data_IF_017930761806
#
_entry.id   IF_017930761806
#
_cell.length_a   1.000
_cell.length_b   1.000
_cell.length_c   1.000
_cell.angle_alpha   90.00
_cell.angle_beta   90.00
_cell.angle_gamma   90.00
#
_symmetry.space_group_name_H-M   'P 1'
#
loop_
_entity.id
_entity.type
_entity.pdbx_description
1 polymer ?
#
# COMPACT_ATOMS: atom_id res chain seq x y z
N UNK A 1 13.38 34.17 45.29
CA UNK A 1 13.90 32.57 44.74
C UNK A 1 12.31 32.12 43.68
N UNK A 2 11.07 32.48 43.85
CA UNK A 2 10.17 31.87 43.09
C UNK A 2 9.83 32.28 41.53
N UNK A 3 10.58 32.98 41.37
CA UNK A 3 10.67 33.37 39.39
C UNK A 3 11.50 32.26 39.03
N UNK A 4 11.97 31.36 39.30
CA UNK A 4 13.06 31.04 38.55
C UNK A 4 11.89 29.33 38.21
N UNK A 5 11.09 29.03 39.44
CA UNK A 5 10.47 27.62 39.33
C UNK A 5 9.33 27.89 38.21
N UNK A 6 8.17 29.14 38.45
CA UNK A 6 7.46 29.65 37.48
C UNK A 6 7.91 29.63 35.73
N UNK A 7 8.97 30.24 35.94
CA UNK A 7 9.75 29.72 33.89
C UNK A 7 10.03 28.24 34.11
N UNK A 8 10.46 27.66 34.81
CA UNK A 8 10.80 26.12 34.24
C UNK A 8 9.49 25.28 34.08
N UNK A 9 8.40 25.42 34.92
CA UNK A 9 7.22 24.92 34.98
C UNK A 9 6.48 25.57 33.78
N UNK A 10 6.50 27.06 33.50
CA UNK A 10 5.91 27.60 31.99
C UNK A 10 6.67 26.62 30.74
N UNK A 11 8.22 26.96 31.06
CA UNK A 11 8.64 26.24 29.72
C UNK A 11 8.36 24.37 29.27
N UNK A 12 7.96 23.86 30.37
CA UNK A 12 7.54 22.47 30.60
C UNK A 12 6.23 22.16 30.05
N UNK A 13 5.22 23.12 30.11
CA UNK A 13 4.16 23.29 30.06
C UNK A 13 3.98 23.05 28.42
N UNK A 14 4.64 24.36 27.91
CA UNK A 14 4.95 24.82 26.49
C UNK A 14 5.55 23.25 25.86
N UNK A 15 6.62 22.82 26.21
CA UNK A 15 6.79 22.16 25.92
C UNK A 15 5.95 20.33 25.74
N UNK A 16 4.93 20.56 26.51
CA UNK A 16 4.02 19.46 26.79
C UNK A 16 3.08 19.28 25.82
N UNK A 17 2.57 20.88 25.46
CA UNK A 17 1.47 21.57 24.70
C UNK A 17 2.18 21.22 23.07
N UNK A 18 3.37 21.46 22.98
CA UNK A 18 4.36 21.22 21.69
C UNK A 18 4.15 20.14 21.37
N UNK A 19 4.23 18.47 22.43
CA UNK A 19 4.29 17.40 22.25
C UNK A 19 3.18 16.94 21.66
N UNK A 20 1.70 17.63 22.07
CA UNK A 20 0.63 17.24 21.78
C UNK A 20 -0.15 17.29 20.57
N UNK A 21 0.73 18.30 19.56
CA UNK A 21 0.33 18.57 18.11
C UNK A 21 0.88 18.15 17.08
N UNK A 22 2.18 17.29 17.77
CA UNK A 22 2.53 15.94 16.76
C UNK A 22 2.06 14.95 16.53
N UNK A 23 0.52 14.80 16.75
CA UNK A 23 0.26 13.62 16.23
C UNK A 23 -0.13 13.88 14.58
N UNK A 24 0.92 13.13 13.59
CA UNK A 24 0.80 13.27 12.17
C UNK A 24 -1.17 12.06 12.00
N UNK A 25 -1.76 12.37 11.66
CA UNK A 25 -2.86 11.26 11.12
C UNK A 25 -2.17 10.83 9.84
N UNK A 26 -1.46 9.52 10.01
CA UNK A 26 -1.21 8.78 8.63
C UNK A 26 -2.98 8.70 7.75
N UNK A 27 -3.01 9.78 6.56
CA UNK A 27 -4.31 10.21 5.99
C UNK A 27 -3.85 8.92 5.06
N UNK A 28 -5.20 8.75 4.79
CA UNK A 28 -6.00 7.63 3.30
C UNK A 28 -5.59 8.44 2.43
N UNK A 29 -5.31 8.35 1.11
CA UNK A 29 -5.54 9.22 0.15
C UNK A 29 -6.59 8.95 -0.87
N UNK A 30 -7.62 9.96 -1.17
CA UNK A 30 -8.86 10.30 -0.82
C UNK A 30 -9.34 10.17 -2.15
N UNK A 31 -8.40 9.32 -3.03
CA UNK A 31 -9.06 8.41 -3.98
C UNK A 31 -9.48 7.39 -3.53
N UNK A 32 -8.94 6.52 -2.50
CA UNK A 32 -9.43 5.49 -1.77
C UNK A 32 -9.66 5.24 -0.55
N UNK A 33 -9.94 6.55 -0.31
CA UNK A 33 -10.49 7.41 1.65
C UNK A 33 -11.82 6.45 1.37
N UNK A 34 -13.01 6.10 0.26
CA UNK A 34 -14.07 5.72 0.67
C UNK A 34 -15.44 6.84 0.51
N UNK A 35 -16.58 7.09 0.41
CA UNK A 35 -17.57 7.71 0.90
C UNK A 35 -18.23 7.65 1.77
N UNK A 36 -17.92 5.96 2.65
CA UNK A 36 -17.91 5.59 4.47
C UNK A 36 -16.71 5.87 4.89
N UNK A 37 -17.00 6.25 6.62
CA UNK A 37 -15.86 5.91 6.96
C UNK A 37 -15.30 4.67 7.58
N UNK A 38 -16.08 3.84 7.43
CA UNK A 38 -15.52 2.37 7.88
C UNK A 38 -16.04 1.45 6.68
N UNK A 39 -15.08 1.15 5.06
CA UNK A 39 -15.53 0.59 4.64
C UNK A 39 -14.85 -1.09 5.00
N UNK A 40 -15.91 -1.64 4.30
CA UNK A 40 -15.73 -3.79 4.53
C UNK A 40 -13.94 -3.71 3.93
N UNK A 41 -13.20 -4.50 5.47
CA UNK A 41 -12.15 -4.82 4.09
C UNK A 41 -11.75 -6.25 4.83
N UNK A 42 -12.49 -6.58 5.26
CA UNK A 42 -12.47 -7.99 5.84
C UNK A 42 -13.15 -9.09 4.88
N UNK A 43 -12.07 -9.31 3.68
CA UNK A 43 -12.80 -10.69 2.83
C UNK A 43 -13.23 -11.62 3.18
N UNK A 44 -12.53 -12.08 3.98
CA UNK A 44 -13.57 -13.51 5.21
C UNK A 44 -14.96 -13.25 5.13
N UNK A 45 -14.87 -12.19 6.56
CA UNK A 45 -16.36 -12.06 6.30
C UNK A 45 -17.37 -11.80 5.28
N UNK A 46 -16.81 -11.52 4.37
CA UNK A 46 -17.89 -11.11 3.12
C UNK A 46 -18.24 -12.52 2.59
N UNK A 47 -16.84 -13.66 2.70
CA UNK A 47 -17.09 -14.40 1.81
C UNK A 47 -18.37 -15.96 2.65
N UNK A 48 -17.97 -15.25 3.86
CA UNK A 48 -18.84 -16.50 4.66
C UNK A 48 -20.56 -15.87 4.95
N UNK A 49 -20.71 -14.51 4.51
CA UNK A 49 -21.75 -13.94 4.70
C UNK A 49 -22.44 -13.10 3.93
N UNK A 50 -22.31 -13.42 2.48
CA UNK A 50 -21.94 -12.48 1.71
C UNK A 50 -23.36 -11.55 0.81
N UNK A 51 -24.58 -12.40 2.17
CA UNK A 51 -26.14 -11.38 2.01
C UNK A 51 -25.51 -10.21 2.80
N UNK A 52 -25.26 -10.04 3.94
CA UNK A 52 -24.89 -8.73 4.82
C UNK A 52 -24.15 -7.51 4.55
N UNK A 53 -23.25 -8.07 2.80
CA UNK A 53 -22.12 -7.16 2.68
C UNK A 53 -22.31 -7.10 0.97
N UNK A 54 -23.35 -7.45 0.53
CA UNK A 54 -23.81 -6.90 -0.97
C UNK A 54 -24.18 -5.84 -0.93
N UNK A 55 -24.52 -4.62 -1.62
CA UNK A 55 -24.64 -3.06 -1.83
C UNK A 55 -23.48 -2.39 -1.03
N UNK A 56 -22.99 -2.98 -0.11
CA UNK A 56 -22.18 -1.84 0.75
C UNK A 56 -20.63 -1.70 0.53
N UNK A 57 -20.06 -0.62 1.14
CA UNK A 57 -19.05 -0.26 0.04
C UNK A 57 -17.80 -0.99 0.91
N UNK A 58 -17.08 -1.61 -0.29
CA UNK A 58 -15.83 -2.79 0.06
C UNK A 58 -14.55 -2.01 0.06
N UNK A 59 -13.44 -2.17 0.67
CA UNK A 59 -12.00 -1.71 0.67
C UNK A 59 -11.30 -2.73 0.53
N UNK A 60 -10.81 -3.08 -1.02
CA UNK A 60 -9.51 -4.50 -0.65
C UNK A 60 -8.54 -3.98 -1.68
N UNK A 61 -7.24 -4.20 -1.40
CA UNK A 61 -6.06 -4.28 -1.95
C UNK A 61 -5.13 -4.89 -1.96
N UNK A 62 -4.22 -5.41 -3.10
CA UNK A 62 -3.08 -5.85 -3.02
C UNK A 62 -2.84 -6.70 -4.24
N UNK A 63 -2.22 -7.83 -4.61
CA UNK A 63 -1.38 -7.40 -6.12
C UNK A 63 -2.73 -7.95 -7.48
N UNK A 64 -2.55 -7.21 -8.38
CA UNK A 64 -3.42 -7.67 -9.15
C UNK A 64 -2.19 -8.79 -10.66
N UNK A 65 -3.19 -9.92 -10.05
CA UNK A 65 -2.72 -11.10 -11.02
C UNK A 65 -3.45 -10.92 -12.66
N UNK A 66 -4.07 -10.46 -13.24
CA UNK A 66 -5.08 -10.42 -14.39
C UNK A 66 -5.57 -9.02 -14.22
N UNK A 67 -5.66 -8.72 -15.83
CA UNK A 67 -6.56 -6.86 -16.56
C UNK A 67 -7.05 -8.12 -17.89
N UNK A 68 -8.33 -7.80 -17.68
CA UNK A 68 -9.08 -8.50 -18.91
C UNK A 68 -9.97 -7.07 -19.24
N UNK A 69 -9.62 -6.56 -20.15
CA UNK A 69 -10.71 -5.42 -20.68
C UNK A 69 -11.63 -5.88 -22.06
N UNK A 70 -12.57 -5.56 -20.93
CA UNK A 70 -14.16 -5.73 -21.26
C UNK A 70 -14.65 -4.35 -22.35
N UNK A 71 -15.95 -4.77 -23.23
CA UNK A 71 -16.61 -3.68 -24.08
C UNK A 71 -16.20 -2.34 -23.53
N UNK A 72 -16.73 -2.33 -22.18
CA UNK A 72 -17.27 -1.22 -21.48
C UNK A 72 -16.80 -0.91 -20.39
N UNK A 73 -15.72 -1.91 -19.54
CA UNK A 73 -15.00 -2.01 -18.52
C UNK A 73 -14.32 -2.87 -18.31
N UNK A 74 -13.43 -2.69 -17.47
CA UNK A 74 -11.81 -3.44 -17.12
C UNK A 74 -12.09 -4.51 -15.91
N UNK A 75 -12.14 -5.78 -15.92
CA UNK A 75 -11.83 -6.51 -14.93
C UNK A 75 -10.37 -6.69 -14.16
N UNK A 76 -10.35 -6.33 -12.99
CA UNK A 76 -9.24 -6.65 -12.72
C UNK A 76 -9.05 -7.51 -11.59
N UNK A 77 -8.48 -9.09 -11.61
CA UNK A 77 -7.82 -10.11 -10.67
C UNK A 77 -6.93 -9.73 -9.53
N UNK A 78 -7.37 -9.45 -8.67
CA UNK A 78 -6.27 -9.26 -7.65
C UNK A 78 -6.67 -10.13 -5.91
N UNK A 79 -5.32 -10.17 -6.37
CA UNK A 79 -4.94 -11.27 -4.71
C UNK A 79 -5.11 -10.42 -3.54
N UNK A 80 -6.22 -10.21 -2.97
CA UNK A 80 -6.39 -9.92 -1.51
C UNK A 80 -5.37 -9.80 -0.66
N UNK A 81 -4.68 -8.98 -0.05
CA UNK A 81 -3.76 -9.09 1.11
C UNK A 81 -4.18 -8.20 2.08
N UNK A 82 -4.22 -8.25 3.32
CA UNK A 82 -4.22 -6.88 4.62
C UNK A 82 -3.93 -5.61 4.37
N UNK A 83 -4.93 -4.62 4.65
CA UNK A 83 -4.32 -3.28 4.20
C UNK A 83 -3.78 -3.15 5.57
N UNK A 84 -2.96 -1.87 5.33
CA UNK A 84 -2.74 -0.94 6.63
C UNK A 84 -2.93 0.16 6.86
N UNK A 85 -2.85 1.04 8.34
CA UNK A 85 -3.55 2.53 8.05
C UNK A 85 -3.76 3.14 7.01
N UNK A 86 -3.13 3.13 6.04
CA UNK A 86 -2.58 4.23 5.21
C UNK A 86 -3.36 3.32 3.37
N UNK A 87 -4.08 2.50 4.00
CA UNK A 87 -4.38 1.60 2.90
C UNK A 87 -3.44 0.99 1.98
N UNK A 88 -2.34 0.89 1.96
CA UNK A 88 -1.66 0.54 1.58
C UNK A 88 -1.63 -1.61 1.50
N UNK A 89 -1.69 -2.20 0.66
CA UNK A 89 -1.41 -3.60 0.89
C UNK A 89 -0.06 -3.97 1.54
N UNK A 90 0.30 -4.42 2.88
CA UNK A 90 0.90 -5.59 3.37
C UNK A 90 1.22 -6.27 2.36
N UNK A 91 3.05 -5.73 1.90
CA UNK A 91 3.83 -6.84 1.68
C UNK A 91 4.21 -7.96 2.47
N UNK A 92 4.64 -9.13 2.37
CA UNK A 92 4.44 -10.00 3.64
C UNK A 92 3.57 -10.88 4.35
N UNK A 93 2.47 -10.11 4.02
CA UNK A 93 1.06 -10.77 4.51
C UNK A 93 0.49 -11.97 3.60
N UNK A 94 -0.21 -13.48 4.54
CA UNK A 94 -0.50 -14.41 3.33
C UNK A 94 -2.18 -13.39 3.20
N UNK A 95 -2.18 -13.71 1.77
CA UNK A 95 -3.57 -13.69 0.98
C UNK A 95 -4.68 -13.90 1.79
N UNK A 96 -5.62 -13.25 1.34
CA UNK A 96 -7.27 -13.50 1.95
C UNK A 96 -7.97 -13.69 1.07
N UNK A 97 -7.88 -14.17 -0.17
CA UNK A 97 -8.10 -14.53 -1.28
C UNK A 97 -8.15 -13.75 -2.50
N UNK A 98 -8.44 -13.82 -3.38
CA UNK A 98 -8.85 -13.41 -4.91
C UNK A 98 -10.28 -12.59 -4.23
N UNK A 99 -10.35 -11.39 -5.49
CA UNK A 99 -11.62 -10.77 -5.85
C UNK A 99 -11.56 -10.33 -7.55
N UNK A 100 -12.81 -10.26 -7.88
CA UNK A 100 -12.82 -9.19 -9.18
C UNK A 100 -13.45 -7.97 -8.98
N UNK A 101 -12.81 -7.25 -9.22
CA UNK A 101 -12.96 -5.74 -9.20
C UNK A 101 -12.96 -5.00 -10.70
N UNK A 102 -14.40 -4.58 -10.87
CA UNK A 102 -15.34 -3.78 -12.78
C UNK A 102 -15.02 -2.47 -12.05
N UNK A 103 -13.90 -1.99 -12.93
CA UNK A 103 -13.37 -0.77 -13.25
C UNK A 103 -14.10 -0.15 -14.35
N UNK A 104 -15.13 1.12 -14.53
CA UNK A 104 -16.04 1.62 -15.61
C UNK A 104 -14.56 2.22 -16.30
N UNK A 105 -14.72 1.56 -17.57
CA UNK A 105 -13.31 2.27 -18.81
C UNK A 105 -12.34 1.25 -18.73
N UNK A 106 -11.65 1.82 -19.70
CA UNK A 106 -10.04 0.85 -20.03
C UNK A 106 -8.74 1.24 -19.25
N UNK A 107 -8.58 0.24 -19.04
CA UNK A 107 -7.13 0.45 -17.97
C UNK A 107 -5.84 -0.36 -18.78
N UNK A 108 -4.76 0.13 -19.32
CA UNK A 108 -3.81 -0.52 -19.37
C UNK A 108 -3.37 -1.64 -18.62
N UNK A 109 -3.28 -3.07 -19.22
CA UNK A 109 -2.90 -4.32 -18.71
C UNK A 109 -1.30 -4.18 -17.91
N UNK A 110 -0.52 -3.39 -18.82
CA UNK A 110 0.99 -3.34 -18.27
C UNK A 110 1.25 -2.57 -17.15
N UNK A 111 0.25 -1.33 -16.73
CA UNK A 111 0.11 -0.83 -15.81
C UNK A 111 -0.24 -0.85 -14.65
N UNK A 112 -1.26 -2.19 -14.50
CA UNK A 112 -2.12 -2.76 -13.57
C UNK A 112 -1.27 -4.37 -13.29
N UNK A 113 -1.05 -5.02 -14.54
CA UNK A 113 -0.69 -6.28 -13.81
C UNK A 113 0.37 -6.76 -12.79
N UNK A 114 0.74 -7.41 -12.07
CA UNK A 114 1.80 -7.41 -11.13
C UNK A 114 2.02 -6.31 -10.25
N UNK A 115 1.17 -4.74 -10.56
CA UNK A 115 1.85 -3.87 -9.66
C UNK A 115 0.80 -4.13 -8.64
N UNK A 116 0.87 -3.36 -7.35
CA UNK A 116 -0.21 -3.52 -6.14
C UNK A 116 -1.50 -1.85 -6.35
N UNK A 117 -2.34 -2.86 -6.00
CA UNK A 117 -3.35 -1.84 -6.02
C UNK A 117 -4.30 -1.80 -4.81
N UNK A 118 -5.17 -0.48 -4.35
CA UNK A 118 -5.84 -0.51 -3.32
C UNK A 118 -7.15 -0.05 -4.30
N UNK A 119 -8.32 -0.53 -4.36
CA UNK A 119 -9.80 -0.60 -4.73
C UNK A 119 -10.69 -0.30 -3.41
N UNK A 120 -11.44 0.72 -4.04
CA UNK A 120 -12.87 1.36 -2.96
C UNK A 120 -14.32 1.40 -4.59
N UNK A 121 -15.11 0.41 -3.86
CA UNK A 121 -16.13 0.71 -4.04
C UNK A 121 -17.49 -0.18 -3.64
N UNK A 122 -18.62 -0.36 -4.59
CA UNK A 122 -19.59 -1.45 -4.03
C UNK A 122 -19.64 -2.62 -4.22
N UNK A 123 -20.00 -4.04 -3.08
CA UNK A 123 -19.86 -4.74 -3.36
C UNK A 123 -20.90 -5.55 -3.83
N UNK A 124 -20.95 -6.24 -5.10
CA UNK A 124 -21.95 -6.59 -6.15
C UNK A 124 -22.32 -7.70 -5.81
N UNK A 125 -21.67 -8.59 -5.97
CA UNK A 125 -22.04 -10.37 -5.92
C UNK A 125 -20.91 -11.11 -5.47
N UNK A 126 -21.31 -12.67 -5.67
CA UNK A 126 -20.44 -13.70 -5.52
C UNK A 126 -20.20 -14.50 -6.76
N UNK A 127 -19.04 -14.49 -7.68
CA UNK A 127 -19.30 -15.34 -8.65
C UNK A 127 -17.96 -16.66 -8.50
N UNK A 128 -18.78 -17.39 -9.04
CA UNK A 128 -18.06 -18.91 -9.14
C UNK A 128 -16.97 -18.72 -10.19
N UNK A 129 -16.13 -18.97 -10.05
CA UNK A 129 -14.76 -19.33 -10.85
C UNK A 129 -14.12 -20.21 -10.64
N UNK A 130 -12.84 -20.58 -11.28
CA UNK A 130 -11.74 -21.51 -10.50
C UNK A 130 -10.47 -20.51 -10.77
N UNK A 131 -9.99 -21.30 -10.02
CA UNK A 131 -8.58 -20.89 -9.87
C UNK A 131 -7.56 -22.10 -10.36
N UNK A 132 -6.60 -22.15 -11.34
CA UNK A 132 -6.24 -23.31 -11.69
C UNK A 132 -7.80 -24.51 -11.34
N UNK A 133 -7.47 -25.56 -11.32
CA UNK A 133 -8.52 -26.74 -11.18
C UNK A 133 -9.73 -26.58 -10.20
N UNK A 134 -9.30 -25.55 -9.44
CA UNK A 134 -10.56 -25.92 -8.10
C UNK A 134 -11.36 -24.59 -7.92
N UNK A 135 -12.82 -25.40 -7.97
CA UNK A 135 -13.68 -24.12 -8.03
C UNK A 135 -13.62 -22.93 -6.66
N UNK A 136 -13.92 -22.02 -7.24
CA UNK A 136 -13.72 -20.32 -6.31
C UNK A 136 -14.14 -19.60 -5.92
N UNK A 137 -14.79 -19.03 -4.85
CA UNK A 137 -16.02 -18.20 -5.07
C UNK A 137 -15.47 -16.72 -4.97
N UNK A 138 -15.25 -15.72 -6.15
CA UNK A 138 -14.88 -14.31 -6.08
C UNK A 138 -15.76 -13.25 -5.54
N UNK A 139 -15.41 -12.20 -4.66
CA UNK A 139 -15.65 -11.23 -4.39
C UNK A 139 -15.84 -10.52 -5.68
N UNK A 140 -17.25 -10.21 -5.73
CA UNK A 140 -17.02 -9.11 -7.13
C UNK A 140 -17.47 -7.59 -6.75
N UNK A 141 -17.02 -6.59 -7.10
CA UNK A 141 -17.41 -5.52 -6.55
C UNK A 141 -17.18 -4.23 -7.70
N UNK A 142 -17.64 -3.25 -8.09
CA UNK A 142 -17.88 -2.42 -8.81
C UNK A 142 -16.82 -1.04 -8.34
N UNK A 143 -15.75 -0.57 -8.89
CA UNK A 143 -15.03 0.63 -8.10
C UNK A 143 -15.19 1.23 -8.93
N UNK A 144 -15.39 2.59 -7.52
CA UNK A 144 -15.75 3.91 -7.54
C UNK A 144 -14.18 4.62 -7.50
N UNK A 145 -13.46 4.12 -6.87
CA UNK A 145 -12.11 4.99 -7.07
C UNK A 145 -10.63 3.96 -6.41
N UNK A 146 -9.60 4.06 -7.04
CA UNK A 146 -8.48 3.50 -7.25
C UNK A 146 -6.94 4.07 -6.99
N UNK A 147 -5.72 3.24 -6.17
CA UNK A 147 -4.62 3.72 -6.34
C UNK A 147 -3.89 2.36 -6.29
N UNK A 148 -2.63 3.00 -7.50
CA UNK A 148 -1.61 2.26 -7.49
C UNK A 148 -0.40 2.39 -6.40
N UNK A 149 0.01 1.65 -6.00
CA UNK A 149 1.62 1.55 -5.33
C UNK A 149 2.47 1.18 -5.98
N UNK A 150 3.48 2.09 -6.08
CA UNK A 150 5.16 1.37 -6.50
C UNK A 150 5.56 0.76 -5.46
N UNK A 151 5.92 -0.38 -5.89
CA UNK A 151 7.32 -1.00 -4.79
C UNK A 151 8.57 -0.10 -4.72
N UNK A 152 8.93 0.86 -4.00
CA UNK A 152 9.74 1.37 -3.48
C UNK A 152 10.50 0.08 -3.35
N UNK A 153 11.53 -0.19 -3.85
CA UNK A 153 12.41 -1.13 -3.53
C UNK A 153 13.56 -0.22 -2.52
N UNK A 154 13.56 -0.50 -1.69
CA UNK A 154 14.57 -0.02 -0.14
C UNK A 154 15.87 -0.22 -0.60
N UNK A 155 16.46 0.64 -1.16
CA UNK A 155 17.91 0.21 -1.16
C UNK A 155 18.72 0.46 0.12
N UNK A 156 18.92 -0.77 0.61
CA UNK A 156 19.55 -1.04 2.04
C UNK A 156 21.25 -0.67 1.33
N UNK A 157 21.40 0.69 1.88
CA UNK A 157 22.72 0.97 1.95
C UNK A 157 23.50 0.64 2.93
N UNK A 158 24.65 -0.45 2.35
CA UNK A 158 25.60 -0.94 3.50
C UNK A 158 26.10 -0.12 4.98
N UNK A 159 25.84 -0.47 5.73
CA UNK A 159 26.24 0.13 6.82
C UNK A 159 27.76 1.25 6.39
N UNK A 160 27.41 2.70 6.25
CA UNK A 160 28.96 3.24 5.43
C UNK A 160 29.49 3.51 6.99
N UNK A 161 30.67 2.80 6.77
CA UNK A 161 31.89 2.95 7.39
C UNK A 161 32.49 4.15 6.91
N UNK A 162 32.09 5.63 7.37
CA UNK A 162 32.61 7.15 7.24
C UNK A 162 33.42 7.40 6.38
N UNK A 163 33.08 6.96 5.07
CA UNK A 163 33.04 7.56 3.73
C UNK A 163 32.89 7.17 2.37
N UNK A 164 31.42 7.92 2.60
CA UNK A 164 30.86 7.80 1.13
C UNK A 164 31.68 9.37 0.29
N UNK A 165 32.01 9.52 -1.27
CA UNK A 165 32.71 9.99 -1.33
C UNK A 165 32.13 10.18 -2.91
N UNK A 166 31.81 11.59 -3.32
CA UNK A 166 31.31 11.78 -4.48
C UNK A 166 32.59 12.46 -5.24
N UNK A 167 32.38 11.64 -6.67
CA UNK A 167 33.49 11.95 -7.98
C UNK A 167 33.21 13.46 -8.07
N UNK A 168 33.98 13.82 -9.08
CA UNK A 168 33.47 14.90 -10.30
C UNK A 168 32.59 14.91 -10.65
N UNK A 169 31.71 13.47 -11.29
CA UNK A 169 30.71 13.12 -12.20
C UNK A 169 29.45 13.02 -11.15
N UNK A 170 29.63 12.99 -9.78
CA UNK A 170 28.42 13.23 -9.23
C UNK A 170 28.33 11.72 -8.78
N UNK A 171 29.11 10.78 -9.10
CA UNK A 171 28.76 9.52 -8.59
C UNK A 171 28.98 8.89 -7.05
N UNK A 172 28.41 8.88 -6.32
CA UNK A 172 28.70 8.02 -4.67
C UNK A 172 29.64 6.41 -4.95
N UNK A 173 30.27 7.06 -4.38
CA UNK A 173 31.88 6.02 -4.18
C UNK A 173 31.92 5.81 -2.50
N UNK A 174 31.96 4.33 -2.25
CA UNK A 174 32.36 3.91 -0.58
C UNK A 174 33.88 3.36 -0.35
N UNK A 175 34.77 3.49 0.54
CA UNK A 175 35.40 2.45 0.80
C UNK A 175 35.52 1.12 1.15
N UNK A 176 35.64 0.03 1.20
CA UNK A 176 35.28 -1.31 1.70
C UNK A 176 36.36 -2.16 1.85
N UNK A 177 37.32 -2.05 2.79
CA UNK A 177 38.37 -3.28 3.31
C UNK A 177 39.71 -2.62 2.21
N UNK A 178 39.69 -1.22 2.23
CA UNK A 178 40.67 -0.31 1.58
C UNK A 178 40.36 -0.08 -0.02
N UNK A 179 39.59 -0.49 -0.57
CA UNK A 179 39.44 -0.79 -2.17
C UNK A 179 37.93 0.30 -2.11
N UNK A 180 38.26 1.20 -2.97
CA UNK A 180 37.43 2.38 -3.34
C UNK A 180 36.35 1.67 -4.49
N UNK A 181 35.02 1.29 -4.17
CA UNK A 181 33.90 0.33 -4.72
C UNK A 181 32.89 1.84 -5.16
N UNK A 182 32.25 1.72 -6.40
CA UNK A 182 31.20 2.57 -7.22
C UNK A 182 30.36 1.48 -6.42
N UNK A 183 29.28 3.03 -6.01
CA UNK A 183 27.82 2.41 -4.93
C UNK A 183 26.54 1.88 -6.14
N UNK A 184 26.53 1.86 -7.56
CA UNK A 184 26.41 1.30 -8.51
C UNK A 184 26.87 0.12 -8.98
N UNK A 185 27.76 -0.70 -8.86
CA UNK A 185 27.99 -1.89 -9.10
C UNK A 185 28.26 -2.65 -7.72
N UNK A 186 28.68 -2.51 -6.48
CA UNK A 186 28.20 -2.61 -5.60
C UNK A 186 26.63 -3.11 -5.30
N UNK A 187 25.48 -2.91 -6.14
CA UNK A 187 23.86 -2.63 -5.94
C UNK A 187 24.10 -4.10 -6.98
N UNK A 188 24.54 -3.84 -8.21
CA UNK A 188 24.48 -4.99 -9.18
C UNK A 188 24.92 -6.52 -9.06
N UNK A 189 25.87 -6.19 -7.82
CA UNK A 189 26.77 -7.69 -7.53
C UNK A 189 25.84 -8.41 -6.09
N UNK A 190 24.19 -8.19 -5.79
CA UNK A 190 23.52 -8.30 -4.77
C UNK A 190 22.17 -9.21 -5.38
N UNK A 191 22.37 -9.36 -7.08
CA UNK A 191 21.47 -9.66 -7.79
C UNK A 191 21.91 -11.01 -8.67
#
# INVERSE_FOLDING_TARGET
>A
MLKGTHYRVMLQVVALAGAMILTGCVSVPDAIKGTTKTPVENLLSVKNTPELYIGHEGRFGGKVLSVLNEKDRTRLEILALPLASNAAPLLNKPSLGRVYAYVNGFLEPNDFKDHYVTVVGSITDLEKGMVGNSPYNYVVMNVVGFKRWYESERVDLPPVGNSVFWNYYGTPYFSDWGQIVSMKDALAERY
#
